data_IF_867678246761
#
_entry.id   IF_867678246761
#
_cell.length_a   1.000
_cell.length_b   1.000
_cell.length_c   1.000
_cell.angle_alpha   90.00
_cell.angle_beta   90.00
_cell.angle_gamma   90.00
#
_symmetry.space_group_name_H-M   'P 1'
#
loop_
_entity.id
_entity.type
_entity.pdbx_description
1 polymer ?
#
# COMPACT_ATOMS: atom_id res chain seq x y z
N UNK A 1 -4.83 -29.29 22.76
CA UNK A 1 -5.24 -28.25 22.17
C UNK A 1 -4.37 -27.47 21.62
N UNK A 2 -3.31 -27.55 21.84
CA UNK A 2 -2.19 -26.54 20.65
C UNK A 2 -1.78 -27.41 19.62
N UNK A 3 -1.83 -28.67 19.28
CA UNK A 3 -1.18 -29.64 18.45
C UNK A 3 -2.16 -29.70 17.16
N UNK A 4 -3.34 -29.22 17.13
CA UNK A 4 -4.20 -29.59 16.02
C UNK A 4 -4.31 -27.82 15.27
N UNK A 5 -4.50 -26.80 16.07
CA UNK A 5 -4.13 -25.37 15.47
C UNK A 5 -2.72 -25.28 14.57
N UNK A 6 -1.78 -25.78 15.12
CA UNK A 6 -0.67 -26.16 13.96
C UNK A 6 -0.49 -26.93 13.04
N UNK A 7 -1.60 -27.66 12.97
CA UNK A 7 -1.89 -28.81 11.79
C UNK A 7 -2.96 -27.94 10.42
N UNK A 8 -3.94 -26.98 11.01
CA UNK A 8 -4.29 -25.92 10.59
C UNK A 8 -3.47 -24.91 9.82
N UNK A 9 -2.72 -24.40 10.33
CA UNK A 9 -1.75 -23.47 9.62
C UNK A 9 -1.38 -23.35 8.58
N UNK A 10 -1.06 -24.66 8.21
CA UNK A 10 -0.63 -25.78 6.98
C UNK A 10 -1.85 -25.65 5.97
N UNK A 11 -2.92 -25.34 6.33
CA UNK A 11 -4.21 -25.52 4.97
C UNK A 11 -4.11 -24.42 4.15
N UNK A 12 -4.13 -24.61 2.62
CA UNK A 12 -3.88 -24.07 1.89
C UNK A 12 -5.27 -23.24 1.70
N UNK A 13 -5.95 -23.59 2.18
CA UNK A 13 -7.62 -23.23 1.96
C UNK A 13 -7.62 -21.83 3.13
N UNK A 14 -7.21 -21.86 4.37
CA UNK A 14 -7.31 -20.85 5.74
C UNK A 14 -6.32 -19.68 5.20
N UNK A 15 -5.02 -20.10 4.62
CA UNK A 15 -4.34 -19.25 3.99
C UNK A 15 -4.75 -18.46 3.09
N UNK A 16 -5.11 -19.44 2.10
CA UNK A 16 -5.96 -18.14 0.65
C UNK A 16 -7.41 -17.50 1.41
N UNK A 17 -8.13 -17.61 2.45
CA UNK A 17 -9.37 -16.86 2.47
C UNK A 17 -8.34 -15.90 3.73
N UNK A 18 -7.44 -15.82 4.52
CA UNK A 18 -7.06 -15.06 4.97
C UNK A 18 -6.62 -14.05 3.88
N UNK A 19 -5.85 -13.93 2.84
CA UNK A 19 -5.51 -13.49 1.45
C UNK A 19 -6.70 -12.64 1.15
N UNK A 20 -7.52 -13.65 0.74
CA UNK A 20 -9.18 -12.57 0.20
C UNK A 20 -9.69 -11.88 1.28
N UNK A 21 -9.45 -12.26 2.31
CA UNK A 21 -10.17 -10.65 3.14
C UNK A 21 -8.74 -9.75 3.28
N UNK A 22 -8.08 -9.72 3.14
CA UNK A 22 -6.60 -8.92 3.35
C UNK A 22 -7.30 -8.12 1.82
N UNK A 23 -6.88 -8.51 0.59
CA UNK A 23 -7.42 -8.02 -0.66
C UNK A 23 -8.41 -7.30 -0.74
N UNK A 24 -10.02 -7.92 0.04
CA UNK A 24 -11.23 -7.14 0.51
C UNK A 24 -10.98 -5.93 1.05
N UNK A 25 -10.48 -6.05 2.18
CA UNK A 25 -10.27 -4.50 3.10
C UNK A 25 -9.27 -3.50 2.17
N UNK A 26 -8.32 -3.84 1.60
CA UNK A 26 -7.39 -3.09 0.46
C UNK A 26 -8.60 -2.38 -0.39
N UNK A 27 -9.59 -2.76 -0.76
CA UNK A 27 -10.42 -2.47 -1.53
C UNK A 27 -11.63 -1.41 -0.98
N UNK A 28 -12.10 -1.96 0.70
CA UNK A 28 -13.21 -1.68 1.56
C UNK A 28 -12.86 -0.39 2.34
N UNK A 29 -11.66 -0.41 2.56
CA UNK A 29 -10.70 1.23 3.21
C UNK A 29 -10.59 2.18 2.53
N UNK A 30 -10.73 2.08 1.34
CA UNK A 30 -10.44 2.92 0.15
C UNK A 30 -11.90 3.29 -0.15
N UNK A 31 -12.58 2.90 -0.42
CA UNK A 31 -14.28 2.92 -0.42
C UNK A 31 -14.76 3.82 0.86
N UNK A 32 -14.10 3.25 2.01
CA UNK A 32 -15.14 3.93 3.01
C UNK A 32 -14.48 5.26 2.88
N UNK A 33 -13.08 5.53 2.81
CA UNK A 33 -13.09 6.46 2.71
C UNK A 33 -13.47 7.78 1.15
N UNK A 34 -13.81 7.55 0.32
CA UNK A 34 -14.55 7.63 -0.94
C UNK A 34 -16.05 7.88 0.01
N UNK A 35 -16.84 7.17 0.51
CA UNK A 35 -18.04 7.46 0.87
C UNK A 35 -18.30 8.41 1.85
N UNK A 36 -16.98 8.58 2.60
CA UNK A 36 -17.10 9.63 3.57
C UNK A 36 -16.45 11.03 2.74
N UNK A 37 -16.06 10.65 1.81
CA UNK A 37 -15.67 11.91 1.32
C UNK A 37 -16.82 12.57 0.79
N UNK A 38 -17.77 11.84 -0.08
CA UNK A 38 -19.02 12.07 -0.71
C UNK A 38 -20.01 12.35 0.42
N UNK A 39 -20.35 11.53 1.39
CA UNK A 39 -20.97 12.04 2.88
C UNK A 39 -20.91 13.76 3.38
N UNK A 40 -19.27 13.76 3.27
CA UNK A 40 -18.87 14.92 3.66
C UNK A 40 -19.58 16.04 3.06
N UNK A 41 -19.13 16.31 1.31
CA UNK A 41 -19.32 17.10 0.63
C UNK A 41 -21.24 17.18 0.20
N UNK A 42 -22.06 16.13 0.68
CA UNK A 42 -23.51 16.14 0.58
C UNK A 42 -23.83 17.04 1.65
N UNK A 43 -23.20 16.60 3.12
CA UNK A 43 -23.71 16.86 4.61
C UNK A 43 -22.96 18.24 4.77
N UNK A 44 -22.19 19.04 4.12
CA UNK A 44 -21.29 20.09 4.82
C UNK A 44 -21.35 21.52 3.23
N UNK A 45 -21.54 20.38 2.23
CA UNK A 45 -21.59 21.62 0.67
C UNK A 45 -20.24 21.23 0.15
N UNK A 46 -20.39 21.63 -1.30
CA UNK A 46 -19.29 21.36 -2.23
C UNK A 46 -17.73 22.24 -1.70
N UNK A 47 -18.13 23.34 -1.05
CA UNK A 47 -17.18 24.20 -0.74
C UNK A 47 -16.39 23.85 0.97
N UNK A 48 -16.61 22.98 1.11
CA UNK A 48 -15.89 21.88 2.19
C UNK A 48 -15.15 21.21 1.43
N UNK A 49 -14.96 21.02 0.32
CA UNK A 49 -13.95 20.21 -0.18
C UNK A 49 -12.74 20.42 -0.04
N UNK A 50 -11.74 19.96 0.11
CA UNK A 50 -10.17 20.09 0.64
C UNK A 50 -9.49 20.13 -0.56
N UNK A 51 -8.39 20.51 -0.76
CA UNK A 51 -7.24 20.54 -1.57
C UNK A 51 -6.85 19.46 -1.69
N UNK A 52 -6.53 18.55 -0.60
CA UNK A 52 -6.64 17.28 -0.53
C UNK A 52 -7.35 16.35 0.02
N UNK A 53 -7.33 14.99 0.21
CA UNK A 53 -7.90 13.84 0.89
C UNK A 53 -6.66 13.91 2.50
N UNK A 54 -5.93 14.00 2.29
CA UNK A 54 -5.03 14.48 3.81
C UNK A 54 -4.88 15.99 4.05
N UNK A 55 -5.91 16.70 3.25
CA UNK A 55 -6.27 17.86 4.09
C UNK A 55 -7.24 18.02 5.20
N UNK A 56 -7.87 16.73 5.06
CA UNK A 56 -9.16 16.06 6.11
C UNK A 56 -8.68 15.58 7.55
N UNK A 57 -6.86 15.82 7.81
CA UNK A 57 -6.55 15.52 8.87
C UNK A 57 -6.46 16.55 9.99
N UNK A 58 -7.34 17.73 9.71
CA UNK A 58 -7.77 18.91 10.61
C UNK A 58 -8.76 18.67 10.32
N UNK A 59 -9.56 17.98 10.01
CA UNK A 59 -11.79 18.23 9.83
C UNK A 59 -11.97 17.14 10.51
N UNK A 60 -13.84 17.14 10.66
CA UNK A 60 -14.26 15.84 11.18
C UNK A 60 -14.35 14.50 10.78
N UNK A 61 -13.63 14.94 9.32
CA UNK A 61 -13.40 13.51 8.71
C UNK A 61 -11.94 12.80 8.87
N UNK A 62 -11.07 13.39 9.90
CA UNK A 62 -9.92 13.05 10.45
C UNK A 62 -9.93 11.73 10.74
N UNK A 63 -10.39 10.81 11.71
CA UNK A 63 -10.79 9.56 12.30
C UNK A 63 -10.74 8.77 11.45
N UNK A 64 -12.02 8.65 10.30
CA UNK A 64 -11.88 7.80 9.25
C UNK A 64 -10.57 8.14 8.36
N UNK A 65 -10.07 9.21 8.04
CA UNK A 65 -8.97 9.14 7.06
C UNK A 65 -7.78 8.62 7.81
N UNK A 66 -7.12 8.81 9.01
CA UNK A 66 -6.60 7.93 9.20
C UNK A 66 -6.67 6.42 10.12
N UNK A 67 -7.80 5.91 10.48
CA UNK A 67 -8.07 4.84 10.44
C UNK A 67 -8.24 3.83 9.62
N UNK A 68 -8.59 4.35 8.13
CA UNK A 68 -8.32 3.84 6.86
C UNK A 68 -7.22 4.00 6.23
N UNK A 69 -6.07 4.84 6.45
CA UNK A 69 -4.74 4.68 6.28
C UNK A 69 -3.80 4.23 6.78
N UNK A 70 -4.27 4.15 8.30
CA UNK A 70 -3.53 2.51 9.12
C UNK A 70 -3.92 1.52 8.35
N UNK A 71 -4.93 1.27 8.98
CA UNK A 71 -5.79 -0.17 8.17
C UNK A 71 -5.10 -0.66 6.80
N UNK A 72 -5.00 0.52 5.92
CA UNK A 72 -4.38 -0.13 4.46
C UNK A 72 -2.81 -0.33 4.93
N UNK A 73 -1.81 0.30 5.99
CA UNK A 73 -1.05 -0.05 5.97
C UNK A 73 -0.85 -1.32 6.63
N UNK A 74 -1.49 -1.68 7.92
CA UNK A 74 -1.35 -3.07 8.01
C UNK A 74 -1.72 -4.13 7.40
N UNK A 75 -2.37 -4.12 6.36
CA UNK A 75 -2.76 -4.66 5.14
C UNK A 75 -2.00 -5.32 4.50
N UNK A 76 -1.32 -3.73 3.85
CA UNK A 76 -0.03 -4.07 2.76
C UNK A 76 1.41 -4.92 3.25
N UNK A 77 1.31 -4.87 4.65
CA UNK A 77 2.65 -5.46 5.36
C UNK A 77 2.29 -7.01 5.61
N UNK A 78 0.72 -6.91 5.71
CA UNK A 78 0.13 -8.33 6.23
C UNK A 78 0.45 -9.13 4.67
N UNK A 79 0.01 -8.68 3.51
CA UNK A 79 -0.05 -9.53 2.68
C UNK A 79 1.47 -9.97 1.71
N UNK A 80 2.34 -11.12 2.16
CA UNK A 80 2.42 -11.73 1.29
C UNK A 80 2.63 -12.12 -0.19
N UNK A 81 3.57 -11.30 -1.06
CA UNK A 81 3.64 -11.86 -2.27
C UNK A 81 4.45 -12.43 -2.77
N UNK A 82 5.02 -12.26 -3.78
CA UNK A 82 6.11 -12.78 -4.17
C UNK A 82 7.99 -11.38 -4.43
N UNK A 83 8.76 -11.64 -3.68
CA UNK A 83 9.61 -11.22 -3.45
C UNK A 83 9.96 -9.25 -3.86
N UNK A 84 9.69 -8.85 -4.98
CA UNK A 84 9.35 -7.57 -5.60
C UNK A 84 8.19 -7.07 -4.71
N UNK A 85 6.99 -7.89 -4.82
CA UNK A 85 5.52 -7.19 -4.35
C UNK A 85 5.90 -7.06 -2.90
N UNK A 86 6.30 -8.26 -2.49
CA UNK A 86 6.11 -8.17 -0.66
C UNK A 86 7.17 -7.15 -0.50
N UNK A 87 8.08 -6.86 -0.54
CA UNK A 87 9.45 -5.75 -0.35
C UNK A 87 8.33 -4.46 -0.89
N UNK A 88 7.93 -3.97 -1.76
CA UNK A 88 7.12 -2.88 -2.42
C UNK A 88 6.15 -2.87 -1.33
N UNK A 89 5.45 -3.73 -0.97
CA UNK A 89 4.16 -3.49 0.31
C UNK A 89 4.60 -2.93 1.10
N UNK A 90 5.25 -3.82 1.95
CA UNK A 90 5.61 -3.37 2.73
C UNK A 90 6.47 -2.00 2.88
N UNK A 91 7.24 -1.34 1.80
CA UNK A 91 7.61 -0.01 1.94
C UNK A 91 6.50 0.67 1.81
N UNK A 92 5.46 0.32 1.07
CA UNK A 92 3.95 0.83 1.13
C UNK A 92 3.12 1.47 2.04
N UNK A 93 2.93 0.12 3.02
CA UNK A 93 2.57 0.26 4.32
C UNK A 93 3.32 0.96 5.22
N UNK A 94 5.00 1.25 5.19
CA UNK A 94 5.94 2.23 5.94
C UNK A 94 5.36 3.19 5.60
N UNK A 95 5.13 3.81 4.25
CA UNK A 95 4.87 5.30 4.27
C UNK A 95 3.51 5.72 4.66
N UNK A 96 2.55 4.73 3.85
CA UNK A 96 1.35 5.00 4.54
C UNK A 96 1.12 5.69 5.73
N UNK A 97 1.78 4.90 6.84
CA UNK A 97 1.93 5.45 8.58
C UNK A 97 1.95 6.67 8.26
N UNK A 98 2.80 7.25 7.94
CA UNK A 98 3.50 8.58 7.65
C UNK A 98 2.55 9.86 7.37
N UNK A 99 1.96 8.96 6.27
CA UNK A 99 1.13 9.78 5.11
C UNK A 99 -0.54 9.62 6.35
N UNK A 100 -0.71 9.04 6.98
CA UNK A 100 -1.58 8.77 8.37
C UNK A 100 -1.58 9.61 9.17
N UNK A 101 -0.35 9.79 10.03
CA UNK A 101 -0.40 10.52 11.12
C UNK A 101 0.71 11.47 10.80
N UNK A 102 1.20 12.21 9.89
CA UNK A 102 1.88 13.48 9.92
C UNK A 102 1.22 14.19 8.86
N UNK A 103 0.35 15.45 9.88
CA UNK A 103 -0.59 16.00 8.55
C UNK A 103 -0.09 17.12 7.37
N UNK A 104 -0.53 16.99 5.90
CA UNK A 104 -0.01 17.65 4.68
C UNK A 104 0.25 18.77 4.84
N UNK A 105 -0.58 20.04 6.37
CA UNK A 105 -0.44 21.17 6.49
C UNK A 105 0.16 21.81 7.51
N UNK A 106 0.93 20.93 8.08
CA UNK A 106 1.10 20.62 9.58
C UNK A 106 1.66 22.33 9.96
N UNK A 107 3.01 22.65 9.08
CA UNK A 107 3.60 23.75 8.92
C UNK A 107 2.75 25.17 8.99
N UNK A 108 1.94 25.36 7.61
CA UNK A 108 0.44 26.06 8.39
C UNK A 108 -0.15 26.21 9.34
N UNK A 109 -0.44 25.10 9.86
CA UNK A 109 -1.21 24.64 11.37
C UNK A 109 -0.22 25.07 12.53
N UNK A 110 0.94 24.70 12.42
CA UNK A 110 1.82 25.10 13.43
C UNK A 110 1.93 26.82 13.79
N UNK A 111 1.85 27.39 12.32
CA UNK A 111 2.24 28.99 12.20
C UNK A 111 0.92 29.65 12.79
N UNK A 112 -0.50 28.73 12.43
CA UNK A 112 -1.52 29.24 12.77
C UNK A 112 -2.01 29.27 14.24
N UNK A 113 -0.86 28.61 15.12
CA UNK A 113 -1.13 28.12 16.62
C UNK A 113 -1.00 29.87 17.48
N UNK A 114 -1.70 30.33 17.64
CA UNK A 114 -1.59 31.45 18.99
C UNK A 114 -0.91 31.43 20.03
N UNK A 115 -0.30 29.88 20.34
CA UNK A 115 0.36 29.95 21.66
C UNK A 115 1.34 28.62 21.94
N UNK A 116 2.68 28.98 22.09
CA UNK A 116 3.73 28.33 21.80
C UNK A 116 3.85 27.09 22.68
N UNK A 117 2.77 27.03 23.60
CA UNK A 117 2.57 26.12 24.22
C UNK A 117 2.40 25.05 23.91
N UNK A 118 0.94 25.04 23.25
CA UNK A 118 0.09 24.13 22.28
C UNK A 118 1.01 24.08 21.21
N UNK A 119 1.77 24.75 20.42
CA UNK A 119 2.70 24.37 19.25
C UNK A 119 3.89 23.30 19.78
N UNK A 120 4.04 23.55 21.29
CA UNK A 120 5.35 22.12 21.67
C UNK A 120 4.66 21.24 21.91
N UNK A 121 3.67 21.20 22.58
CA UNK A 121 2.93 20.28 22.56
C UNK A 121 2.76 19.12 21.33
N UNK A 122 2.16 19.69 20.42
CA UNK A 122 1.88 18.82 19.09
C UNK A 122 3.09 18.75 18.50
N UNK A 123 4.23 19.27 18.49
CA UNK A 123 5.71 18.46 17.91
C UNK A 123 6.31 17.42 19.01
N UNK A 124 6.02 17.60 20.07
CA UNK A 124 6.45 16.39 21.14
C UNK A 124 5.54 15.60 20.72
N UNK A 125 4.26 15.51 20.57
CA UNK A 125 3.57 14.07 20.11
C UNK A 125 3.73 13.80 19.03
N UNK A 126 3.74 14.50 17.82
CA UNK A 126 4.83 13.65 16.83
C UNK A 126 6.38 13.36 17.07
N UNK A 127 7.19 13.84 17.94
CA UNK A 127 8.36 13.13 18.02
C UNK A 127 8.06 11.87 18.35
N UNK A 128 6.98 11.58 19.51
CA UNK A 128 6.49 10.11 20.21
C UNK A 128 5.94 9.09 19.33
N UNK A 129 4.98 9.95 18.18
CA UNK A 129 4.87 9.41 17.29
C UNK A 129 5.54 8.62 16.18
N UNK A 130 6.63 9.25 15.84
CA UNK A 130 7.27 8.89 14.81
C UNK A 130 8.17 7.73 15.59
N UNK A 131 8.85 8.14 16.33
CA UNK A 131 9.48 7.44 18.09
C UNK A 131 8.77 5.96 17.94
N UNK A 132 7.80 6.05 18.49
CA UNK A 132 6.79 4.86 18.27
C UNK A 132 6.91 3.43 16.84
N UNK A 133 6.71 4.83 15.84
CA UNK A 133 6.20 3.71 14.15
C UNK A 133 7.92 3.22 13.73
N UNK A 134 8.97 4.38 13.84
CA UNK A 134 10.35 3.59 14.05
C UNK A 134 10.56 2.07 14.75
N UNK A 135 10.53 2.19 16.31
CA UNK A 135 10.68 1.39 17.15
C UNK A 135 10.07 0.41 16.48
N UNK A 136 8.94 0.27 16.31
CA UNK A 136 7.95 -0.99 15.58
C UNK A 136 8.23 -1.07 14.79
N UNK A 137 8.73 -0.61 13.36
CA UNK A 137 9.39 -0.97 12.04
C UNK A 137 10.67 -1.85 12.46
N UNK A 138 11.51 -1.05 12.88
CA UNK A 138 12.97 -1.70 13.21
C UNK A 138 12.42 -3.10 13.97
N UNK A 139 11.54 -3.39 15.23
CA UNK A 139 11.56 -4.42 15.91
C UNK A 139 11.31 -5.49 14.81
N UNK A 140 10.45 -5.04 13.92
CA UNK A 140 9.42 -6.14 12.53
C UNK A 140 10.81 -6.36 11.41
N UNK A 141 11.58 -5.21 11.60
CA UNK A 141 12.95 -5.63 10.20
C UNK A 141 13.25 -6.78 11.44
N UNK A 142 14.00 -7.17 12.27
CA UNK A 142 15.07 -7.49 13.04
C UNK A 142 14.26 -8.95 12.91
N UNK A 143 12.50 -9.08 13.41
CA UNK A 143 12.34 -10.33 13.26
C UNK A 143 12.45 -10.71 11.83
N UNK A 144 12.40 -10.43 10.58
CA UNK A 144 12.64 -10.64 9.47
C UNK A 144 13.78 -11.02 9.29
N UNK A 145 14.51 -10.22 9.67
CA UNK A 145 15.93 -10.79 9.44
C UNK A 145 16.42 -12.08 10.68
N UNK A 146 15.97 -11.92 11.86
CA UNK A 146 16.18 -13.40 12.38
C UNK A 146 15.97 -14.71 12.09
N UNK A 147 14.10 -14.73 11.53
CA UNK A 147 13.02 -15.34 10.47
C UNK A 147 13.98 -16.21 9.27
N UNK A 148 14.73 -15.61 8.90
CA UNK A 148 15.52 -15.49 7.48
C UNK A 148 14.59 -15.57 5.95
N UNK A 149 13.75 -14.94 6.32
CA UNK A 149 12.07 -14.46 5.93
C UNK A 149 12.21 -12.73 4.80
N UNK A 150 14.13 -12.88 4.81
CA UNK A 150 14.22 -11.38 4.01
C UNK A 150 14.14 -11.43 2.74
N UNK A 151 13.09 -11.13 1.89
CA UNK A 151 12.96 -10.77 0.62
C UNK A 151 14.36 -10.61 -0.66
N UNK A 152 14.75 -9.73 0.04
CA UNK A 152 16.51 -9.59 -0.14
C UNK A 152 17.17 -10.96 -0.87
N UNK A 153 17.20 -11.83 -0.24
CA UNK A 153 17.91 -12.47 -0.93
C UNK A 153 17.48 -13.45 -1.96
N UNK A 154 16.36 -13.42 -2.51
CA UNK A 154 15.55 -13.16 -3.77
C UNK A 154 15.96 -12.21 -5.11
N UNK A 155 15.67 -11.08 -4.10
CA UNK A 155 15.68 -9.89 -5.12
C UNK A 155 17.08 -9.54 -5.36
N UNK A 156 18.45 -10.10 -4.77
CA UNK A 156 19.73 -10.04 -5.32
C UNK A 156 19.69 -10.58 -6.28
N UNK A 157 19.23 -11.60 -6.62
CA UNK A 157 19.39 -12.68 -8.41
C UNK A 157 18.92 -12.21 -9.43
N UNK A 158 18.47 -11.31 -9.69
CA UNK A 158 18.09 -10.37 -10.61
C UNK A 158 18.55 -9.28 -10.70
N UNK A 159 18.80 -8.30 -11.72
CA UNK A 159 19.87 -7.40 -11.99
C UNK A 159 18.84 -6.22 -11.80
N UNK A 160 17.68 -6.57 -11.93
CA UNK A 160 16.39 -5.39 -12.15
C UNK A 160 16.10 -5.19 -10.68
N UNK A 161 15.76 -6.31 -9.99
CA UNK A 161 14.77 -6.18 -8.73
C UNK A 161 16.42 -5.59 -7.77
N UNK A 162 17.57 -5.90 -7.99
CA UNK A 162 18.41 -5.69 -7.02
C UNK A 162 18.90 -4.33 -7.21
N UNK A 163 18.40 -3.66 -8.54
CA UNK A 163 18.73 -1.86 -8.81
C UNK A 163 17.57 -1.47 -7.60
N UNK A 164 16.44 -1.96 -8.19
CA UNK A 164 14.94 -1.33 -7.64
C UNK A 164 15.21 -1.42 -6.12
N UNK A 165 15.48 -2.73 -5.12
CA UNK A 165 16.04 -2.57 -3.82
C UNK A 165 17.06 -1.83 -3.20
N UNK A 166 18.68 -1.22 -4.30
CA UNK A 166 19.45 -0.37 -3.79
C UNK A 166 18.64 0.99 -3.72
N UNK A 167 17.80 1.33 -5.12
CA UNK A 167 17.22 2.45 -5.17
C UNK A 167 16.21 3.33 -4.12
N UNK A 168 15.35 1.91 -3.94
CA UNK A 168 14.29 1.85 -2.91
C UNK A 168 14.79 1.94 -1.25
N UNK A 169 15.84 1.38 -1.28
CA UNK A 169 16.32 1.57 0.87
C UNK A 169 17.30 2.86 0.59
N UNK A 170 18.03 3.00 -0.68
CA UNK A 170 18.37 4.82 -0.46
C UNK A 170 17.45 5.76 -0.48
N UNK A 171 16.14 5.61 -1.16
CA UNK A 171 15.02 6.60 -0.59
C UNK A 171 14.12 6.20 0.45
N UNK A 172 14.41 5.38 0.94
CA UNK A 172 13.52 4.94 2.09
C UNK A 172 14.49 5.72 3.36
N UNK A 173 15.98 5.51 3.49
CA UNK A 173 16.92 5.74 4.45
C UNK A 173 16.79 7.55 4.00
N UNK A 174 16.92 8.21 2.62
CA UNK A 174 16.64 9.59 2.47
C UNK A 174 15.40 9.78 3.36
N UNK A 175 14.32 9.05 3.15
CA UNK A 175 12.96 9.79 3.85
C UNK A 175 13.27 9.73 5.62
N UNK A 176 13.81 8.72 5.80
CA UNK A 176 14.17 8.02 7.26
C UNK A 176 14.90 9.72 8.04
N UNK A 177 16.10 10.01 7.24
CA UNK A 177 17.13 11.13 7.58
C UNK A 177 16.53 12.43 7.34
N UNK A 178 15.42 12.57 6.46
CA UNK A 178 14.59 13.67 6.39
C UNK A 178 13.20 14.21 7.60
N UNK A 179 13.20 12.82 7.59
CA UNK A 179 11.91 12.53 9.05
C UNK A 179 12.42 13.29 10.53
N UNK A 180 14.04 11.89 10.69
CA UNK A 180 14.78 12.73 12.16
C UNK A 180 15.09 14.17 11.89
N UNK A 181 15.74 14.73 10.55
CA UNK A 181 15.82 16.09 10.89
C UNK A 181 14.58 17.18 11.08
N UNK A 182 14.13 17.01 10.43
CA UNK A 182 12.52 17.63 10.75
C UNK A 182 11.87 17.37 12.28
N UNK A 183 12.17 16.00 12.46
CA UNK A 183 11.65 15.63 14.40
C UNK A 183 12.69 16.78 15.05
N UNK A 184 13.79 16.90 14.80
CA UNK A 184 14.61 17.61 15.92
C UNK A 184 14.82 19.12 15.70
N UNK A 185 14.71 19.50 14.25
CA UNK A 185 14.27 20.69 14.16
C UNK A 185 13.07 21.25 14.87
N UNK A 186 11.97 20.81 14.43
CA UNK A 186 10.84 20.70 15.19
C UNK A 186 10.00 21.84 14.67
N UNK A 187 9.88 22.75 13.58
CA UNK A 187 9.81 24.19 13.05
C UNK A 187 8.68 23.77 12.22
N UNK A 188 8.97 23.13 10.99
CA UNK A 188 7.67 23.04 9.61
C UNK A 188 7.38 21.96 8.96
N UNK A 189 8.35 20.50 9.63
CA UNK A 189 7.64 19.26 9.04
C UNK A 189 7.78 19.22 7.59
N UNK A 190 8.33 20.39 6.98
CA UNK A 190 7.67 20.29 5.23
C UNK A 190 7.76 19.54 4.89
N UNK A 191 7.39 19.08 3.76
CA UNK A 191 7.49 17.60 2.88
C UNK A 191 7.61 16.51 3.15
N UNK A 192 7.61 16.16 4.54
CA UNK A 192 7.59 14.89 4.94
C UNK A 192 6.45 14.04 4.69
N UNK A 193 4.96 14.98 5.07
CA UNK A 193 3.94 14.40 3.88
C UNK A 193 4.09 14.33 2.83
N UNK A 194 4.39 14.99 2.02
CA UNK A 194 4.53 14.83 0.83
C UNK A 194 5.59 13.90 -0.25
N UNK A 195 6.54 14.15 0.96
CA UNK A 195 7.55 12.50 0.18
C UNK A 195 7.24 11.37 0.38
N UNK A 196 6.45 11.07 2.01
CA UNK A 196 5.96 9.93 1.93
C UNK A 196 4.63 9.48 0.93
N UNK A 197 3.92 10.36 0.63
CA UNK A 197 3.15 9.69 -0.38
C UNK A 197 3.14 9.58 -1.50
N UNK A 198 4.86 10.27 -2.08
CA UNK A 198 5.08 9.87 -3.37
C UNK A 198 5.36 8.84 -3.43
N UNK A 199 6.55 8.30 -1.94
CA UNK A 199 7.12 7.44 -1.94
C UNK A 199 6.54 6.09 -1.73
N UNK A 200 4.87 6.33 -1.31
CA UNK A 200 3.91 5.46 -1.11
C UNK A 200 3.32 4.75 -2.56
N UNK A 201 2.79 6.00 -3.34
CA UNK A 201 2.73 5.75 -5.08
C UNK A 201 3.99 5.22 -5.47
N UNK A 202 4.61 5.50 -5.36
CA UNK A 202 5.97 4.96 -6.22
C UNK A 202 5.85 3.25 -5.53
N UNK A 203 6.19 3.10 -4.38
CA UNK A 203 6.00 1.69 -3.90
C UNK A 203 5.21 0.46 -4.35
N UNK A 204 3.61 1.57 -4.34
CA UNK A 204 2.41 0.89 -4.93
C UNK A 204 2.85 0.70 -6.30
N UNK A 205 3.41 1.43 -7.39
CA UNK A 205 3.56 0.83 -8.86
C UNK A 205 4.28 0.25 -8.84
N UNK A 206 5.55 -0.35 -8.02
CA UNK A 206 6.67 -1.50 -8.21
C UNK A 206 5.81 -2.44 -7.96
N UNK A 207 4.92 -2.88 -6.61
CA UNK A 207 4.17 -3.80 -6.44
C UNK A 207 2.94 -4.15 -8.03
N UNK A 208 2.57 -3.03 -8.83
CA UNK A 208 1.92 -3.27 -10.14
C UNK A 208 3.18 -3.76 -11.16
N UNK A 209 4.28 -2.99 -10.87
CA UNK A 209 5.43 -3.57 -12.00
C UNK A 209 5.35 -4.90 -11.59
N UNK A 210 5.57 -5.54 -10.79
CA UNK A 210 5.69 -7.21 -10.62
C UNK A 210 4.70 -8.20 -11.35
N UNK A 211 3.47 -7.46 -11.83
CA UNK A 211 2.38 -8.28 -12.23
C UNK A 211 2.38 -7.63 -13.71
N UNK A 212 3.00 -6.31 -13.82
CA UNK A 212 3.12 -5.91 -15.63
C UNK A 212 4.07 -6.61 -16.42
N UNK A 213 5.03 -6.76 -15.71
CA UNK A 213 6.74 -7.45 -15.88
C UNK A 213 7.37 -8.66 -15.66
N UNK A 214 5.91 -9.63 -15.54
CA UNK A 214 6.86 -10.96 -14.56
C UNK A 214 8.16 -11.76 -14.72
N UNK A 215 8.75 -11.59 -16.67
CA UNK A 215 9.86 -11.85 -16.35
C UNK A 215 11.24 -11.11 -16.31
N UNK A 216 11.24 -9.66 -16.05
CA UNK A 216 11.79 -9.23 -15.85
C UNK A 216 12.31 -8.43 -14.28
N UNK A 217 11.03 -9.30 -13.65
CA UNK A 217 10.86 -8.86 -12.11
C UNK A 217 11.75 -10.17 -11.80
N UNK A 218 11.91 -11.51 -11.85
CA UNK A 218 11.49 -12.79 -11.38
C UNK A 218 10.56 -13.41 -11.03
N UNK A 219 9.79 -13.00 -11.41
CA UNK A 219 8.51 -13.94 -10.93
C UNK A 219 8.68 -15.21 -11.54
N UNK A 220 8.34 -16.13 -10.43
CA UNK A 220 8.03 -17.16 -10.54
C UNK A 220 6.43 -18.23 -11.22
N UNK A 221 5.46 -16.77 -11.17
CA UNK A 221 4.05 -17.03 -11.39
C UNK A 221 3.93 -17.97 -13.04
N UNK A 222 3.36 -19.48 -12.70
CA UNK A 222 3.42 -19.88 -14.26
C UNK A 222 2.66 -19.23 -14.98
N UNK A 223 2.77 -19.37 -16.59
CA UNK A 223 2.43 -18.72 -17.31
C UNK A 223 0.46 -18.80 -17.22
N UNK A 224 -0.21 -17.58 -16.82
CA UNK A 224 -1.45 -17.58 -16.99
C UNK A 224 -2.40 -18.54 -17.75
N UNK A 225 -2.29 -19.81 -17.58
CA UNK A 225 -3.25 -20.83 -18.77
C UNK A 225 -4.27 -20.98 -17.70
N UNK A 226 -4.98 -20.16 -17.58
CA UNK A 226 -6.59 -20.47 -16.38
C UNK A 226 -7.92 -20.51 -17.32
N UNK A 227 -8.16 -21.58 -17.98
CA UNK A 227 -9.88 -21.69 -18.53
C UNK A 227 -10.80 -21.28 -17.54
N UNK A 228 -11.39 -19.98 -17.15
CA UNK A 228 -12.32 -19.74 -17.09
C UNK A 228 -13.82 -20.49 -17.02
N UNK A 229 -14.36 -20.78 -16.37
CA UNK A 229 -16.28 -21.68 -16.37
C UNK A 229 -16.98 -20.33 -17.08
N UNK A 230 -15.92 -19.58 -17.45
CA UNK A 230 -17.21 -18.38 -17.86
C UNK A 230 -16.63 -17.93 -19.63
N UNK A 231 -16.69 -18.92 -20.40
CA UNK A 231 -16.75 -18.39 -21.91
C UNK A 231 -15.53 -17.22 -22.43
N UNK A 232 -15.20 -16.74 -22.01
CA UNK A 232 -14.25 -15.69 -22.39
C UNK A 232 -12.47 -16.44 -22.07
N UNK A 233 -12.39 -16.63 -22.79
CA UNK A 233 -10.54 -17.14 -23.02
C UNK A 233 -9.67 -15.82 -22.54
N UNK A 234 -9.12 -15.09 -21.67
CA UNK A 234 -8.44 -14.38 -22.36
C UNK A 234 -6.99 -14.66 -22.72
N UNK A 235 -6.44 -14.37 -23.58
CA UNK A 235 -5.37 -14.51 -23.69
C UNK A 235 -3.67 -14.39 -23.19
N UNK A 236 -2.77 -15.78 -23.12
CA UNK A 236 -1.75 -15.52 -22.16
C UNK A 236 -1.26 -14.27 -21.70
N UNK A 237 -1.51 -13.21 -22.96
CA UNK A 237 -0.64 -11.88 -23.00
C UNK A 237 -1.88 -10.74 -22.23
N UNK A 238 -2.99 -11.39 -22.19
CA UNK A 238 -3.73 -10.16 -22.09
C UNK A 238 -3.83 -9.83 -20.22
N UNK A 239 -3.49 -10.49 -18.99
CA UNK A 239 -3.21 -10.07 -18.36
C UNK A 239 -2.49 -9.06 -17.28
N UNK A 240 -1.20 -9.54 -18.24
CA UNK A 240 -0.25 -8.58 -18.52
C UNK A 240 0.01 -7.42 -18.78
N UNK A 241 -1.19 -7.24 -19.41
CA UNK A 241 -1.51 -5.74 -20.36
C UNK A 241 -2.24 -5.28 -19.44
N UNK A 242 -3.38 -5.69 -18.31
CA UNK A 242 -3.93 -4.65 -17.45
C UNK A 242 -3.24 -3.89 -16.56
N UNK A 243 -2.10 -4.52 -16.77
CA UNK A 243 -1.42 -4.56 -15.27
C UNK A 243 -0.19 -3.27 -15.58
N UNK A 244 0.26 -3.14 -16.94
CA UNK A 244 0.92 -2.11 -17.46
C UNK A 244 -0.03 -1.41 -17.55
N UNK A 245 -0.75 -1.19 -18.02
CA UNK A 245 -1.84 -0.46 -18.34
C UNK A 245 -2.24 0.66 -16.66
N UNK A 246 -2.56 0.09 -15.67
CA UNK A 246 -2.58 0.69 -14.40
C UNK A 246 -1.04 1.14 -14.08
N UNK A 247 0.11 0.89 -14.52
CA UNK A 247 0.93 1.34 -14.23
C UNK A 247 1.49 2.48 -14.72
N UNK A 248 0.98 2.70 -16.08
CA UNK A 248 1.50 4.03 -17.05
C UNK A 248 0.42 4.92 -16.56
N UNK A 249 -0.83 4.37 -16.24
CA UNK A 249 -1.80 5.09 -15.38
C UNK A 249 -1.23 5.68 -14.37
N UNK A 250 -0.88 5.23 -13.27
CA UNK A 250 0.02 5.88 -11.73
C UNK A 250 1.16 7.04 -12.59
N UNK A 251 1.88 6.00 -13.08
CA UNK A 251 2.88 7.25 -13.96
C UNK A 251 2.31 8.46 -14.34
N UNK A 252 1.45 8.38 -15.31
CA UNK A 252 0.29 9.47 -15.20
C UNK A 252 -0.12 10.70 -14.31
N UNK A 253 0.23 10.02 -13.06
CA UNK A 253 -0.41 10.78 -11.98
C UNK A 253 0.49 12.10 -12.01
N UNK A 254 1.55 12.44 -12.65
CA UNK A 254 2.21 13.01 -12.43
C UNK A 254 1.99 14.16 -13.35
N UNK A 255 1.05 13.87 -14.55
CA UNK A 255 0.74 14.22 -15.71
C UNK A 255 -0.40 15.30 -15.35
N UNK A 256 -1.18 14.15 -14.68
CA UNK A 256 -2.56 14.97 -13.82
C UNK A 256 -2.20 15.90 -13.19
N UNK A 257 -1.40 16.08 -12.01
CA UNK A 257 -1.05 16.99 -11.41
C UNK A 257 -0.49 18.55 -11.97
N UNK A 258 0.50 18.22 -13.03
CA UNK A 258 0.71 19.04 -14.03
C UNK A 258 -0.29 20.27 -14.69
N UNK A 259 -1.63 19.12 -14.70
CA UNK A 259 -2.68 19.39 -15.60
C UNK A 259 -3.10 20.30 -15.07
N UNK A 260 -3.76 19.79 -13.45
CA UNK A 260 -4.16 20.92 -12.66
C UNK A 260 -3.76 21.73 -11.65
N UNK A 261 -2.85 21.90 -11.90
CA UNK A 261 -1.47 22.44 -11.46
C UNK A 261 -1.97 23.87 -11.14
N UNK A 262 -2.67 24.61 -11.60
CA UNK A 262 -3.53 26.29 -11.76
C UNK A 262 -4.19 26.22 -10.93
N UNK A 263 -4.97 24.87 -10.24
CA UNK A 263 -5.84 25.28 -9.55
C UNK A 263 -5.46 24.63 -7.99
N UNK A 264 -6.46 25.03 -7.32
CA UNK A 264 -6.43 24.35 -5.97
C UNK A 264 -6.70 22.76 -5.28
N UNK A 265 -7.38 22.07 -6.90
CA UNK A 265 -7.54 21.08 -6.95
C UNK A 265 -6.89 19.84 -7.19
N UNK A 266 -5.35 20.68 -7.26
CA UNK A 266 -4.81 19.94 -8.23
C UNK A 266 -4.07 18.27 -7.29
N UNK A 267 -3.93 18.58 -5.65
CA UNK A 267 -3.88 17.98 -5.07
C UNK A 267 -4.76 16.36 -5.04
N UNK A 268 -6.13 17.07 -4.33
CA UNK A 268 -7.04 16.21 -4.64
C UNK A 268 -7.47 15.36 -5.76
N UNK A 269 -7.34 15.71 -6.96
CA UNK A 269 -7.89 14.88 -8.25
C UNK A 269 -6.16 13.97 -8.27
N UNK A 270 -5.47 14.16 -7.95
CA UNK A 270 -4.24 13.43 -8.57
C UNK A 270 -4.43 12.55 -7.23
N UNK A 271 -4.69 12.97 -6.47
CA UNK A 271 -4.59 12.14 -4.85
C UNK A 271 -5.91 10.94 -4.74
N UNK A 272 -7.22 11.18 -5.63
CA UNK A 272 -8.35 10.61 -5.95
C UNK A 272 -7.75 9.76 -7.38
N UNK A 273 -7.46 9.96 -8.50
CA UNK A 273 -6.61 9.53 -9.32
C UNK A 273 -6.11 8.04 -8.67
N UNK A 274 -5.33 8.36 -8.24
CA UNK A 274 -4.32 7.18 -7.50
C UNK A 274 -4.63 6.13 -6.88
N UNK A 275 -5.94 6.97 -5.86
CA UNK A 275 -6.82 6.07 -5.05
C UNK A 275 -7.52 4.93 -5.80
N UNK A 276 -8.19 5.62 -7.04
CA UNK A 276 -8.70 5.18 -7.51
C UNK A 276 -8.20 3.91 -8.75
N UNK A 277 -6.89 4.27 -8.92
CA UNK A 277 -6.02 2.74 -9.99
C UNK A 277 -5.86 2.06 -8.60
N UNK A 278 -5.28 2.36 -7.34
CA UNK A 278 -4.72 1.46 -6.12
C UNK A 278 -6.54 0.14 -6.06
N UNK A 279 -7.28 1.13 -5.81
CA UNK A 279 -8.86 0.27 -5.72
C UNK A 279 -8.99 -0.74 -7.42
N UNK A 280 -9.20 -0.08 -7.95
CA UNK A 280 -8.93 -0.97 -9.06
C UNK A 280 -7.69 -2.50 -9.54
N UNK A 281 -7.01 -1.95 -8.80
CA UNK A 281 -5.34 -3.44 -8.97
C UNK A 281 -6.00 -4.11 -7.88
N UNK A 282 -6.63 -3.67 -6.92
CA UNK A 282 -7.02 -4.78 -5.99
C UNK A 282 -8.19 -5.41 -5.86
N UNK A 283 -9.29 -4.78 -6.54
CA UNK A 283 -10.27 -5.47 -6.85
C UNK A 283 -10.38 -6.28 -8.25
N UNK A 284 -9.34 -6.26 -8.86
CA UNK A 284 -9.06 -6.84 -10.14
C UNK A 284 -7.97 -8.21 -9.37
N UNK A 285 -7.51 -8.08 -8.26
CA UNK A 285 -6.44 -9.09 -7.56
C UNK A 285 -7.59 -10.02 -6.82
N UNK A 286 -8.78 -9.41 -6.44
CA UNK A 286 -9.50 -9.96 -5.58
C UNK A 286 -10.37 -11.34 -6.39
N UNK A 287 -10.71 -10.43 -7.69
CA UNK A 287 -11.66 -11.56 -8.50
C UNK A 287 -10.82 -12.12 -9.15
N UNK A 288 -9.67 -12.09 -9.69
CA UNK A 288 -9.05 -13.41 -10.42
C UNK A 288 -8.07 -14.67 -9.09
N UNK A 289 -8.33 -13.71 -8.03
CA UNK A 289 -7.73 -15.09 -6.93
C UNK A 289 -9.08 -15.24 -5.68
N UNK A 290 -10.44 -15.00 -6.29
CA UNK A 290 -11.22 -15.87 -5.30
C UNK A 290 -10.97 -17.09 -5.32
N UNK A 291 -11.65 -18.05 -6.23
CA UNK A 291 -11.46 -19.33 -6.16
C UNK A 291 -10.11 -19.85 -5.48
N UNK A 292 -10.24 -20.80 -4.46
CA UNK A 292 -9.01 -21.37 -3.77
C UNK A 292 -8.45 -21.99 -5.39
N UNK A 293 -6.85 -22.36 -4.90
CA UNK A 293 -6.22 -23.03 -5.41
C UNK A 293 -6.92 -24.57 -5.55
N UNK A 294 -7.66 -25.40 -6.62
CA UNK A 294 -8.24 -26.62 -6.59
C UNK A 294 -7.20 -27.49 -6.54
N UNK A 295 -7.04 -28.25 -5.30
CA UNK A 295 -6.16 -29.03 -5.51
C UNK A 295 -5.83 -30.21 -6.20
N UNK A 296 -5.03 -30.07 -6.70
CA UNK A 296 -4.63 -31.25 -8.35
C UNK A 296 -4.89 -32.81 -8.06
N UNK A 297 -6.00 -32.96 -8.93
CA UNK A 297 -6.84 -34.54 -8.58
C UNK A 297 -5.12 -35.70 -8.78
N UNK A 298 -4.86 -35.59 -7.71
CA UNK A 298 -3.75 -36.52 -7.18
C UNK A 298 -4.25 -37.59 -6.10
N UNK A 299 -5.14 -37.06 -5.21
CA UNK A 299 -6.20 -38.66 -4.65
C UNK A 299 -7.34 -39.52 -5.05
N UNK A 300 -8.02 -38.86 -6.63
CA UNK A 300 -8.67 -39.80 -7.01
C UNK A 300 -8.11 -40.46 -7.89
N UNK A 301 -7.12 -40.65 -8.37
CA UNK A 301 -6.08 -41.92 -9.42
C UNK A 301 -5.93 -42.97 -8.23
N UNK A 302 -5.66 -42.77 -7.10
CA UNK A 302 -5.21 -44.24 -6.44
C UNK A 302 -6.66 -44.72 -5.89
N UNK A 303 -7.54 -44.55 -5.87
CA UNK A 303 -8.82 -44.88 -5.25
C UNK A 303 -9.39 -45.77 -6.90
N UNK A 304 -9.00 -45.59 -7.79
CA UNK A 304 -9.49 -46.06 -9.22
C UNK A 304 -8.50 -47.28 -10.02
N UNK A 305 -6.95 -48.14 -9.08
CA UNK A 305 -6.48 -48.85 -9.23
C UNK A 305 -6.66 -50.04 -8.55
N UNK A 306 -7.92 -50.05 -7.44
CA UNK A 306 -8.13 -50.60 -6.50
C UNK A 306 -10.08 -51.23 -6.68
N UNK A 307 -10.24 -51.86 -7.93
CA UNK A 307 -11.09 -52.17 -7.93
C UNK A 307 -11.42 -53.44 -9.34
#
# INVERSE_FOLDING_TARGET
MAPEQLRASSDPYLAHETYRHLRLMLVALPALLLVGLIGGAIAFGLGSIQGSLSAYYLGPLRDVFVGCMVGIAVCLVAYRGEALEDYALNLAGFYALFVAFIPTQLARSLAELETPEKRTEIINSLRVTIGAVLIVTIAFLIVEARTKRWAYHELRKNTVTRWFYWISTALALAFVALLLWRAAEGTTFDNVHLAAAILLVVSMATAVASYAWPAPTGSLRPPSVRRQSSGELMAPGDEARTYVVIFWLMVAGIAVYAAFSRTDFAGIVTELWELGLFVAFWFIQTRRKWDPPTAAPAAAAEMRVEH
#
